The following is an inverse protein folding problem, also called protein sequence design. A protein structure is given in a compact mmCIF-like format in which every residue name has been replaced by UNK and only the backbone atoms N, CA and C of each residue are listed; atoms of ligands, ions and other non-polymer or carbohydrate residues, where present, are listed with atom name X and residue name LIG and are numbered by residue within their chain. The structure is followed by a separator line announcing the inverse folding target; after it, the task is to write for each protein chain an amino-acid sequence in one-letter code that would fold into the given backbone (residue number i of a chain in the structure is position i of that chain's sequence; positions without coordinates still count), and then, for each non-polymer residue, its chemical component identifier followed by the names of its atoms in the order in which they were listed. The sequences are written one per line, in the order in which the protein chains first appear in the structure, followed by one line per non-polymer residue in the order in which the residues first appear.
data_IF_777165924974
#
_entry.id   IF_777165924974
#
_cell.length_a   1.000
_cell.length_b   1.000
_cell.length_c   1.000
_cell.angle_alpha   90.00
_cell.angle_beta   90.00
_cell.angle_gamma   90.00
#
_symmetry.space_group_name_H-M   'P 1'
#
loop_
_entity.id
_entity.type
_entity.pdbx_description
1 polymer ?
#
# COMPACT_ATOMS: atom_id res chain seq x y z
N UNK A 1 -49.30 39.27 -6.07
CA UNK A 1 -48.80 38.13 -6.31
C UNK A 1 -47.49 38.13 -6.38
N UNK A 2 -46.38 38.09 -5.10
CA UNK A 2 -45.14 37.76 -4.90
C UNK A 2 -44.91 36.22 -4.40
N UNK A 3 -44.18 35.57 -5.10
CA UNK A 3 -43.88 34.23 -4.70
C UNK A 3 -42.13 34.58 -3.60
N UNK A 4 -41.66 33.58 -2.76
CA UNK A 4 -40.19 33.90 -2.34
C UNK A 4 -39.52 33.19 -3.16
N UNK A 5 -38.70 34.08 -3.46
CA UNK A 5 -37.30 34.18 -4.03
C UNK A 5 -36.50 32.82 -3.23
N UNK A 6 -36.11 31.93 -3.66
CA UNK A 6 -35.33 30.60 -3.27
C UNK A 6 -33.38 31.34 -2.61
N UNK A 7 -33.76 30.34 -1.25
CA UNK A 7 -32.58 30.35 -0.61
C UNK A 7 -31.22 29.88 -0.74
N UNK A 8 -30.31 30.65 -1.23
CA UNK A 8 -28.90 29.71 -1.67
C UNK A 8 -27.96 29.38 0.22
N UNK A 9 -28.70 27.97 0.56
CA UNK A 9 -28.33 27.19 1.44
C UNK A 9 -28.71 26.13 1.30
N UNK A 10 -28.27 24.77 0.35
CA UNK A 10 -28.11 23.57 0.82
C UNK A 10 -27.22 23.42 -0.26
N UNK A 11 -25.70 23.20 0.07
CA UNK A 11 -24.04 23.00 -0.84
C UNK A 11 -23.59 21.48 -0.43
N UNK A 12 -24.89 20.55 0.03
CA UNK A 12 -24.66 19.20 -0.10
C UNK A 12 -24.91 18.70 -1.53
N UNK A 13 -23.80 18.79 -2.20
CA UNK A 13 -23.34 18.11 -3.44
C UNK A 13 -22.97 16.60 -2.95
N UNK A 14 -23.77 16.04 -3.07
CA UNK A 14 -24.20 14.23 -2.73
C UNK A 14 -23.34 14.26 -4.15
N UNK A 15 -21.38 14.10 -3.78
CA UNK A 15 -20.64 13.43 -4.66
C UNK A 15 -20.50 11.89 -4.44
N UNK A 16 -21.80 11.32 -4.80
CA UNK A 16 -21.60 9.69 -4.13
C UNK A 16 -20.58 9.00 -4.35
N UNK A 17 -20.18 8.35 -3.88
CA UNK A 17 -18.42 7.77 -3.95
C UNK A 17 -19.31 6.32 -4.68
N UNK A 18 -18.28 6.59 -5.77
CA UNK A 18 -19.30 5.74 -7.27
C UNK A 18 -20.34 4.51 -6.88
N UNK A 19 -21.36 5.11 -7.06
CA UNK A 19 -22.26 4.51 -7.09
C UNK A 19 -23.86 5.15 -6.69
N UNK A 20 -24.59 5.26 -7.56
CA UNK A 20 -26.15 5.48 -6.64
C UNK A 20 -26.62 4.67 -5.33
N UNK A 21 -27.46 4.59 -4.84
CA UNK A 21 -27.51 4.07 -3.48
C UNK A 21 -28.58 2.65 -4.16
N UNK A 22 -27.77 1.32 -4.41
CA UNK A 22 -28.18 0.32 -4.97
C UNK A 22 -26.54 -0.74 -4.26
N UNK A 23 -27.23 -1.78 -3.14
CA UNK A 23 -26.71 -2.69 -3.12
C UNK A 23 -24.68 -2.64 -2.35
N UNK A 24 -25.39 -2.50 -0.75
CA UNK A 24 -24.51 -3.06 -0.48
C UNK A 24 -24.79 -4.43 0.13
N UNK A 25 -24.05 -4.98 -0.61
CA UNK A 25 -23.50 -6.38 -0.36
C UNK A 25 -22.71 -6.46 0.67
N UNK A 26 -22.98 -6.37 1.76
CA UNK A 26 -23.06 -6.15 3.26
C UNK A 26 -22.01 -7.81 3.05
N UNK A 27 -20.56 -8.01 3.88
CA UNK A 27 -20.00 -9.04 4.93
C UNK A 27 -20.91 -9.91 5.33
N UNK A 28 -21.91 -10.64 4.42
CA UNK A 28 -23.06 -11.30 4.79
C UNK A 28 -23.01 -12.70 4.82
N UNK A 29 -22.24 -13.38 5.82
CA UNK A 29 -22.13 -14.67 6.02
C UNK A 29 -22.51 -15.53 4.54
N UNK A 30 -22.16 -15.99 4.00
CA UNK A 30 -22.28 -16.96 2.88
C UNK A 30 -22.97 -18.07 3.45
N UNK A 31 -23.66 -17.85 3.54
CA UNK A 31 -25.08 -19.22 3.58
C UNK A 31 -25.21 -20.10 2.39
N UNK A 32 -24.64 -20.82 2.84
CA UNK A 32 -24.75 -21.97 1.70
C UNK A 32 -26.06 -22.93 1.69
N UNK A 33 -26.41 -22.48 1.24
CA UNK A 33 -28.06 -23.01 0.48
C UNK A 33 -27.84 -24.03 0.00
N UNK A 34 -27.16 -25.54 0.49
CA UNK A 34 -26.88 -26.63 0.05
C UNK A 34 -28.45 -27.25 -0.19
N UNK A 35 -28.58 -27.11 -1.75
CA UNK A 35 -30.03 -27.38 -2.44
C UNK A 35 -29.24 -28.80 -2.36
N UNK A 36 -30.11 -29.95 -2.17
CA UNK A 36 -30.03 -31.58 -2.35
C UNK A 36 -29.06 -32.01 -3.49
N UNK A 37 -28.55 -32.32 -4.14
CA UNK A 37 -28.06 -33.67 -4.51
C UNK A 37 -27.34 -34.66 -3.81
N UNK A 38 -28.11 -35.47 -3.37
CA UNK A 38 -27.68 -36.69 -3.02
C UNK A 38 -26.93 -37.02 -3.51
N UNK A 39 -25.76 -38.18 -3.25
CA UNK A 39 -25.03 -39.29 -3.13
C UNK A 39 -23.27 -39.61 -2.89
N UNK A 40 -23.09 -40.11 -2.44
CA UNK A 40 -21.82 -40.20 -2.14
C UNK A 40 -20.24 -39.35 -2.04
N UNK A 41 -19.79 -39.84 -1.22
CA UNK A 41 -18.86 -40.66 -0.14
C UNK A 41 -17.86 -39.87 0.94
N UNK A 42 -18.10 -40.28 2.19
CA UNK A 42 -17.90 -40.24 3.46
C UNK A 42 -16.11 -41.02 3.07
N UNK A 43 -15.35 -40.15 2.95
CA UNK A 43 -14.00 -41.01 3.60
C UNK A 43 -12.87 -40.08 3.65
N UNK A 44 -12.54 -40.06 4.94
CA UNK A 44 -11.86 -39.64 5.68
C UNK A 44 -10.95 -40.77 6.28
N UNK A 45 -9.54 -40.64 6.45
CA UNK A 45 -8.34 -41.54 6.42
C UNK A 45 -8.03 -41.78 5.59
N UNK A 46 -6.52 -41.51 5.46
CA UNK A 46 -5.06 -42.05 5.12
C UNK A 46 -4.62 -41.01 4.68
N UNK A 47 -3.86 -40.60 5.46
CA UNK A 47 -2.59 -39.28 5.22
C UNK A 47 -1.69 -40.17 6.36
N UNK A 48 -0.89 -41.57 5.83
CA UNK A 48 0.01 -42.01 6.19
C UNK A 48 1.04 -42.60 4.71
N UNK A 49 1.98 -41.92 4.14
CA UNK A 49 2.84 -42.87 4.31
C UNK A 49 4.23 -42.12 4.39
N UNK A 50 5.44 -42.76 4.88
CA UNK A 50 6.61 -42.57 5.34
C UNK A 50 7.76 -42.66 4.19
N UNK A 51 8.42 -41.63 3.93
CA UNK A 51 9.53 -41.42 3.43
C UNK A 51 10.23 -40.99 3.71
N UNK A 52 11.37 -41.32 5.01
CA UNK A 52 12.36 -41.12 5.88
C UNK A 52 13.52 -42.15 5.51
N UNK A 53 14.17 -41.95 4.18
CA UNK A 53 15.18 -43.01 4.34
C UNK A 53 16.69 -42.47 4.36
N UNK A 54 17.24 -42.45 6.16
CA UNK A 54 18.00 -41.83 6.42
C UNK A 54 19.54 -43.14 5.75
N UNK A 55 20.45 -41.97 5.21
CA UNK A 55 21.72 -43.06 5.00
C UNK A 55 22.73 -41.89 5.74
N UNK A 56 23.23 -42.50 6.60
CA UNK A 56 24.41 -41.94 7.06
C UNK A 56 25.49 -42.55 6.43
N UNK A 57 26.28 -40.95 6.44
CA UNK A 57 28.08 -41.17 5.98
C UNK A 57 28.69 -39.82 6.68
N UNK A 58 29.35 -40.68 8.34
CA UNK A 58 30.04 -40.27 9.16
C UNK A 58 31.47 -40.22 8.47
N UNK A 59 31.93 -39.88 8.23
CA UNK A 59 33.34 -40.13 7.96
C UNK A 59 34.27 -38.85 8.82
N UNK A 60 34.87 -39.60 9.80
CA UNK A 60 35.98 -39.22 10.96
C UNK A 60 37.43 -39.79 10.20
N UNK A 61 38.35 -38.52 10.33
CA UNK A 61 39.82 -38.78 9.72
C UNK A 61 40.42 -37.69 10.41
N UNK A 62 41.12 -37.71 11.05
CA UNK A 62 42.39 -36.69 12.09
C UNK A 62 43.14 -36.55 10.55
N UNK A 63 44.11 -36.02 10.85
CA UNK A 63 45.00 -35.21 11.82
C UNK A 63 45.50 -34.64 11.20
N UNK A 64 46.35 -33.21 12.17
CA UNK A 64 47.34 -32.02 12.82
C UNK A 64 48.42 -31.53 11.15
N UNK A 65 48.47 -30.60 11.27
CA UNK A 65 49.82 -29.50 11.71
C UNK A 65 50.21 -29.16 10.15
N UNK A 66 51.00 -27.80 10.69
CA UNK A 66 52.11 -27.29 10.35
C UNK A 66 52.40 -26.55 9.06
N UNK A 67 52.67 -25.24 9.39
CA UNK A 67 52.77 -24.58 8.33
C UNK A 67 52.95 -23.43 8.38
N UNK A 68 53.91 -22.63 9.26
CA UNK A 68 54.20 -21.30 9.27
C UNK A 68 54.72 -20.64 7.81
N UNK A 69 54.19 -19.15 7.43
CA UNK A 69 55.12 -18.22 7.68
C UNK A 69 54.85 -16.90 7.23
N UNK A 70 54.63 -15.86 7.21
CA UNK A 70 54.63 -14.10 6.95
C UNK A 70 53.86 -13.23 6.68
N UNK A 71 53.35 -12.05 6.90
CA UNK A 71 53.48 -11.04 7.68
C UNK A 71 52.49 -10.65 7.65
N UNK A 72 51.88 -8.82 8.26
CA UNK A 72 50.60 -8.52 8.05
C UNK A 72 51.58 -7.50 7.01
N UNK A 73 50.27 -7.55 5.87
CA UNK A 73 50.39 -6.11 5.57
C UNK A 73 49.36 -5.33 5.38
N UNK A 74 49.29 -4.42 6.25
CA UNK A 74 48.43 -3.10 6.22
C UNK A 74 47.58 -2.92 4.67
N UNK A 75 46.60 -2.80 4.51
CA UNK A 75 45.95 -2.02 3.38
C UNK A 75 44.67 -1.86 4.06
N UNK A 76 44.26 -0.42 3.80
CA UNK A 76 43.03 0.60 4.04
C UNK A 76 42.34 0.00 2.96
N UNK A 77 41.43 -1.23 3.44
CA UNK A 77 40.01 -0.91 2.23
C UNK A 77 39.18 -0.04 2.59
N UNK A 78 39.14 0.75 1.54
CA UNK A 78 38.77 2.06 1.36
C UNK A 78 37.77 1.01 -0.12
N UNK A 79 36.69 0.68 1.11
CA UNK A 79 35.34 0.25 -0.25
C UNK A 79 34.51 1.28 -0.31
N UNK A 80 34.38 1.81 -1.28
CA UNK A 80 32.66 2.72 -1.32
C UNK A 80 31.70 1.72 -0.43
N UNK A 81 31.64 1.77 0.28
CA UNK A 81 30.06 1.12 0.99
C UNK A 81 29.23 2.29 -0.25
N UNK A 82 28.85 1.60 -1.65
CA UNK A 82 28.12 2.44 -2.63
C UNK A 82 26.96 1.31 -2.24
N UNK A 83 25.78 2.11 -2.09
CA UNK A 83 24.68 1.23 -2.25
C UNK A 83 24.36 -0.56 -2.38
N UNK A 84 24.24 -0.71 -1.03
CA UNK A 84 23.09 -1.08 -0.19
C UNK A 84 22.09 -0.16 0.36
N UNK A 85 21.29 0.27 -1.29
CA UNK A 85 20.02 0.88 -0.87
C UNK A 85 18.84 0.11 -0.51
N UNK A 86 18.94 0.39 0.96
CA UNK A 86 17.70 0.41 1.48
C UNK A 86 16.52 -0.06 0.80
N UNK A 87 16.17 -1.05 0.71
CA UNK A 87 15.24 -1.64 -0.24
C UNK A 87 14.14 -1.85 0.31
N UNK A 88 14.00 -1.36 1.83
CA UNK A 88 12.99 -0.99 2.84
C UNK A 88 12.45 -0.16 2.51
N UNK A 89 12.72 1.09 1.68
CA UNK A 89 12.22 2.03 1.38
C UNK A 89 11.92 2.59 0.04
N UNK A 90 10.64 2.59 -0.53
CA UNK A 90 10.61 3.21 -2.13
C UNK A 90 10.35 4.89 -1.89
N UNK A 91 11.10 5.63 -3.04
CA UNK A 91 10.65 6.99 -3.38
C UNK A 91 10.09 7.56 -4.58
N UNK A 92 9.30 7.99 -4.48
CA UNK A 92 8.90 8.37 -5.71
C UNK A 92 7.48 9.57 -6.07
N UNK A 93 6.76 9.09 -7.07
CA UNK A 93 5.40 9.98 -7.23
C UNK A 93 4.47 8.91 -7.25
N UNK A 94 3.55 9.05 -6.37
CA UNK A 94 2.16 7.84 -6.56
C UNK A 94 1.57 8.35 -7.40
N UNK A 95 1.00 8.37 -8.61
CA UNK A 95 0.25 8.61 -9.67
C UNK A 95 -0.80 7.42 -9.48
N UNK A 96 -1.97 8.10 -9.86
CA UNK A 96 -3.62 7.61 -9.66
C UNK A 96 -3.90 7.23 -11.00
N UNK A 97 -3.78 5.93 -11.22
CA UNK A 97 -4.42 5.50 -12.72
C UNK A 97 -5.58 5.56 -13.23
N UNK A 98 -6.73 6.28 -12.42
CA UNK A 98 -7.77 6.42 -13.33
C UNK A 98 -7.38 8.26 -13.36
N UNK A 99 -7.34 8.62 -12.96
CA UNK A 99 -6.65 10.84 -13.30
C UNK A 99 -5.01 10.98 -14.43
N UNK A 100 -4.43 10.13 -13.94
CA UNK A 100 -2.97 10.10 -14.57
C UNK A 100 -2.33 11.33 -13.57
N UNK A 101 -2.62 11.46 -12.20
CA UNK A 101 -2.69 12.80 -11.64
C UNK A 101 -1.56 12.36 -10.54
N UNK A 102 -0.64 13.09 -9.79
CA UNK A 102 -0.14 12.42 -8.41
C UNK A 102 -0.50 13.17 -7.10
N UNK A 103 -0.58 12.05 -6.24
CA UNK A 103 -1.23 12.75 -4.88
C UNK A 103 -0.21 13.66 -4.32
N UNK A 104 -0.55 14.70 -4.05
CA UNK A 104 0.54 16.12 -3.30
C UNK A 104 -0.54 16.47 -2.01
N UNK A 105 0.38 16.95 -1.12
CA UNK A 105 0.03 17.13 0.06
C UNK A 105 -0.06 18.89 -0.45
N UNK A 106 -1.16 19.34 0.05
CA UNK A 106 -1.51 21.11 0.07
C UNK A 106 -0.91 22.06 0.69
N UNK A 107 0.09 20.91 1.60
CA UNK A 107 0.91 22.18 2.45
C UNK A 107 1.81 21.05 3.71
N UNK A 108 1.86 21.88 4.91
CA UNK A 108 2.40 21.24 5.97
C UNK A 108 1.79 21.68 7.71
N UNK A 109 0.68 21.79 7.02
CA UNK A 109 -0.48 21.61 7.91
C UNK A 109 -0.46 20.27 8.69
N UNK A 110 -1.34 20.18 9.99
CA UNK A 110 -1.56 18.72 10.40
C UNK A 110 -3.20 18.89 9.89
N UNK A 111 -3.84 17.66 9.72
CA UNK A 111 -5.35 17.38 8.42
C UNK A 111 -5.49 17.84 7.80
N UNK A 112 -4.31 18.40 7.26
CA UNK A 112 -4.77 18.61 5.57
C UNK A 112 -4.93 16.98 5.32
N UNK A 113 -5.86 17.17 3.59
CA UNK A 113 -6.22 16.08 3.32
C UNK A 113 -5.41 16.33 1.74
N UNK A 114 -4.43 15.14 1.43
CA UNK A 114 -3.79 15.64 0.25
C UNK A 114 -4.62 15.25 -1.15
N UNK A 115 -4.38 15.84 -2.36
CA UNK A 115 -5.31 15.87 -3.28
C UNK A 115 -4.51 15.46 -4.89
N UNK A 116 -5.12 15.32 -5.59
CA UNK A 116 -4.77 14.86 -7.03
C UNK A 116 -4.03 16.37 -7.86
N UNK A 117 -3.08 16.17 -7.71
CA UNK A 117 -2.73 17.59 -9.20
C UNK A 117 -1.93 16.86 -10.18
N UNK A 118 -1.48 18.04 -10.92
CA UNK A 118 -0.19 17.24 -11.91
C UNK A 118 0.77 17.16 -11.66
N UNK A 119 1.81 16.01 -11.95
CA UNK A 119 2.69 15.87 -11.43
C UNK A 119 3.86 16.51 -12.01
N UNK A 120 5.13 17.40 -10.60
CA UNK A 120 5.97 18.16 -11.07
C UNK A 120 7.12 17.62 -10.17
N UNK A 121 8.19 18.29 -10.42
CA UNK A 121 9.45 17.88 -9.82
C UNK A 121 8.89 18.21 -8.24
N UNK A 122 8.06 19.01 -7.17
CA UNK A 122 7.98 19.70 -6.05
C UNK A 122 8.11 18.56 -5.44
N UNK A 123 8.49 18.60 -4.27
CA UNK A 123 8.84 17.80 -3.36
C UNK A 123 7.56 17.58 -2.49
N UNK A 124 6.12 18.43 -2.61
CA UNK A 124 5.08 18.17 -2.56
C UNK A 124 4.40 16.97 -3.20
N UNK A 125 4.94 15.96 -3.80
CA UNK A 125 4.55 15.12 -4.37
C UNK A 125 5.17 13.89 -4.63
N UNK A 126 6.44 14.53 -3.72
CA UNK A 126 7.02 12.72 -3.30
C UNK A 126 6.93 12.09 -2.36
N UNK A 127 6.84 11.02 -1.92
CA UNK A 127 6.54 9.61 -1.08
C UNK A 127 7.66 9.52 -0.95
N UNK A 128 8.24 8.72 0.54
CA UNK A 128 8.66 8.12 0.54
C UNK A 128 7.66 6.46 1.59
N UNK A 129 7.66 5.51 0.65
CA UNK A 129 7.11 4.46 1.26
C UNK A 129 7.87 3.53 1.73
N UNK A 130 8.63 3.90 3.34
CA UNK A 130 9.00 2.95 4.23
C UNK A 130 8.48 2.09 4.94
N UNK A 131 9.04 1.02 4.86
CA UNK A 131 8.27 -0.72 5.39
C UNK A 131 8.88 -0.63 7.10
N UNK A 132 7.46 -1.46 7.62
CA UNK A 132 7.40 -1.45 8.90
C UNK A 132 8.02 -2.70 9.19
N UNK A 133 8.58 -2.76 10.58
CA UNK A 133 9.28 -3.52 10.61
C UNK A 133 8.60 -5.39 10.54
N UNK A 134 9.02 -6.51 9.65
CA UNK A 134 8.32 -7.51 9.87
C UNK A 134 7.14 -8.07 8.45
N UNK A 135 6.89 -6.83 8.65
CA UNK A 135 5.06 -6.18 7.55
C UNK A 135 5.30 -6.16 6.07
N UNK A 136 4.36 -6.41 5.55
CA UNK A 136 4.03 -6.16 4.12
C UNK A 136 3.63 -4.61 3.96
N UNK A 137 3.39 -4.36 5.36
CA UNK A 137 3.11 -2.59 5.41
C UNK A 137 4.14 -1.47 5.17
N UNK A 138 3.53 -0.62 4.50
CA UNK A 138 4.25 1.04 4.33
C UNK A 138 3.85 1.84 5.41
N UNK A 139 4.89 2.73 6.44
CA UNK A 139 4.39 4.17 6.18
C UNK A 139 4.36 5.06 5.04
N UNK A 140 3.80 6.21 4.74
CA UNK A 140 3.85 7.10 3.31
C UNK A 140 3.93 8.66 3.65
N UNK A 141 4.87 8.76 3.64
CA UNK A 141 5.53 10.33 4.05
C UNK A 141 6.32 11.01 3.52
N UNK A 142 5.27 11.84 3.43
CA UNK A 142 5.94 13.18 1.88
C UNK A 142 6.64 14.04 2.81
N UNK A 143 7.79 14.22 1.35
CA UNK A 143 8.87 14.98 1.83
C UNK A 143 8.69 16.43 1.79
N UNK A 144 7.53 17.02 1.36
CA UNK A 144 7.96 18.51 2.11
C UNK A 144 7.12 18.94 2.89
N UNK A 145 6.17 17.89 4.07
CA UNK A 145 5.71 18.12 5.08
C UNK A 145 6.19 17.33 6.54
N UNK A 146 6.76 16.31 5.86
CA UNK A 146 7.37 15.43 6.83
C UNK A 146 6.53 14.48 7.42
N UNK A 147 4.82 14.29 7.17
CA UNK A 147 4.04 13.88 7.48
C UNK A 147 3.42 12.30 6.92
N UNK A 148 3.11 11.60 7.67
CA UNK A 148 2.78 10.33 7.15
C UNK A 148 0.72 10.41 6.76
N UNK A 149 0.59 9.84 5.81
CA UNK A 149 -0.86 9.94 5.43
C UNK A 149 -1.88 8.53 6.25
N UNK A 150 -2.78 9.11 6.68
CA UNK A 150 -3.24 8.78 7.55
C UNK A 150 -4.38 8.84 7.40
N UNK A 151 -5.35 7.12 7.40
CA UNK A 151 -6.83 7.29 7.83
C UNK A 151 -7.47 8.08 8.68
N UNK A 152 -8.67 8.89 8.61
CA UNK A 152 -9.39 9.25 9.82
C UNK A 152 -10.85 8.99 8.88
N UNK A 153 -11.49 8.34 10.48
CA UNK A 153 -13.11 7.81 10.26
C UNK A 153 -12.81 6.50 9.48
N UNK A 154 -14.11 5.92 9.47
CA UNK A 154 -14.23 4.31 8.92
C UNK A 154 -15.32 3.79 7.86
N UNK A 155 -15.74 5.33 7.91
CA UNK A 155 -16.78 5.17 6.61
C UNK A 155 -16.26 5.07 4.90
N UNK A 156 -17.05 4.52 4.01
CA UNK A 156 -16.34 5.38 3.04
C UNK A 156 -16.75 6.84 2.54
N UNK A 157 -15.58 7.36 2.15
CA UNK A 157 -15.33 8.45 1.66
C UNK A 157 -14.39 9.33 2.60
N UNK A 158 -14.66 8.67 3.53
CA UNK A 158 -13.37 9.48 4.85
C UNK A 158 -12.37 9.83 4.70
N UNK A 159 -11.88 11.57 4.80
CA UNK A 159 -10.56 11.65 4.47
C UNK A 159 -8.95 10.93 4.39
N UNK A 160 -8.22 10.90 3.69
CA UNK A 160 -6.70 10.18 4.31
C UNK A 160 -6.32 12.11 4.24
N UNK A 161 -6.24 12.02 5.62
CA UNK A 161 -5.42 13.07 5.91
C UNK A 161 -3.54 12.68 6.37
N UNK A 162 -2.81 14.16 6.20
CA UNK A 162 -1.55 14.16 7.06
C UNK A 162 -1.52 14.18 8.32
N UNK A 163 -0.51 13.41 9.17
CA UNK A 163 -0.13 13.49 10.70
C UNK A 163 1.12 13.28 10.74
N UNK A 164 1.48 13.56 11.84
CA UNK A 164 2.69 13.64 12.34
C UNK A 164 2.84 12.05 12.50
N UNK A 165 4.05 11.12 11.57
CA UNK A 165 4.34 9.89 11.91
C UNK A 165 4.44 9.45 13.22
N UNK A 166 4.05 8.59 13.53
CA UNK A 166 3.90 7.84 14.54
C UNK A 166 3.79 6.13 14.55
N UNK A 167 4.65 5.50 14.93
CA UNK A 167 5.31 4.46 14.86
C UNK A 167 3.73 3.48 15.54
N UNK A 168 4.30 2.06 15.06
CA UNK A 168 2.76 1.27 15.43
C UNK A 168 1.62 1.46 15.23
N UNK A 169 0.89 2.87 14.41
CA UNK A 169 0.01 2.97 14.31
C UNK A 169 -1.00 2.57 13.02
N UNK A 170 -1.66 1.98 12.96
CA UNK A 170 -2.14 1.10 12.04
C UNK A 170 -2.94 1.72 11.08
N UNK A 171 -3.65 2.73 11.69
CA UNK A 171 -3.86 3.78 10.76
C UNK A 171 -2.97 4.85 9.72
N UNK A 172 -1.96 4.52 10.17
CA UNK A 172 -0.53 5.26 9.59
C UNK A 172 -0.04 3.93 8.13
N UNK A 173 -0.41 2.99 8.38
CA UNK A 173 -0.11 1.89 7.70
C UNK A 173 -0.59 1.55 6.47
N UNK A 174 0.00 1.15 5.50
CA UNK A 174 -0.60 0.69 3.79
C UNK A 174 0.29 -0.02 3.38
N UNK A 175 -0.76 -0.99 3.32
CA UNK A 175 -0.17 -2.76 2.72
C UNK A 175 -0.16 -2.71 1.13
N UNK A 176 0.52 -2.49 0.17
CA UNK A 176 0.70 -2.42 -1.14
C UNK A 176 0.23 -3.98 -1.99
N UNK A 177 -1.08 -3.83 -2.15
CA UNK A 177 -1.37 -4.87 -2.60
C UNK A 177 -1.48 -4.98 -4.37
N UNK A 178 -0.31 -5.69 -4.80
CA UNK A 178 -0.03 -5.52 -6.50
C UNK A 178 -1.32 -6.38 -7.41
N UNK A 179 -1.73 -5.24 -8.43
CA UNK A 179 -1.95 -5.86 -9.28
C UNK A 179 -1.13 -6.89 -10.36
N UNK A 180 -1.79 -7.83 -11.32
CA UNK A 180 -1.75 -9.34 -11.86
C UNK A 180 -2.35 -8.51 -13.45
N UNK A 181 -1.73 -9.21 -14.25
CA UNK A 181 -2.18 -9.34 -15.76
C UNK A 181 -2.35 -7.55 -16.58
N UNK A 182 -3.65 -7.62 -16.65
CA UNK A 182 -3.62 -5.61 -17.12
C UNK A 182 -3.06 -4.76 -16.23
N UNK A 183 -2.94 -4.90 -14.97
CA UNK A 183 -2.72 -4.32 -13.95
C UNK A 183 -1.37 -4.46 -13.24
N UNK A 184 -0.68 -5.28 -14.12
CA UNK A 184 0.95 -5.50 -13.73
C UNK A 184 1.89 -3.73 -13.22
N UNK A 185 2.70 -4.20 -12.25
CA UNK A 185 2.93 -2.51 -11.69
C UNK A 185 2.37 -1.16 -11.39
N UNK A 186 1.29 -1.75 -11.09
CA UNK A 186 0.03 -1.50 -10.47
C UNK A 186 -0.31 -1.97 -9.07
N UNK A 187 -0.63 -0.38 -7.68
CA UNK A 187 -1.13 -1.42 -6.68
C UNK A 187 -2.24 -0.57 -5.87
N UNK A 188 -3.20 -1.15 -5.25
CA UNK A 188 -4.14 -0.55 -4.31
C UNK A 188 -3.03 -0.60 -3.24
N UNK A 189 -3.75 0.60 -2.13
CA UNK A 189 -3.00 1.27 -0.84
C UNK A 189 -4.11 0.90 0.11
N UNK A 190 -4.07 -0.56 0.26
CA UNK A 190 -5.21 -0.82 1.38
C UNK A 190 -4.58 -0.46 2.96
N UNK A 191 -5.11 -0.09 3.44
CA UNK A 191 -5.43 0.95 5.08
C UNK A 191 -5.21 -0.65 6.40
N UNK A 192 -4.32 -0.73 7.16
CA UNK A 192 -4.48 -1.96 7.91
C UNK A 192 -5.24 -1.75 8.89
N UNK A 193 -5.58 -0.79 9.23
CA UNK A 193 -6.54 -0.43 10.30
C UNK A 193 -8.12 -0.94 10.31
N UNK A 194 -8.53 -0.96 8.59
CA UNK A 194 -9.70 -0.78 8.48
C UNK A 194 -10.10 -1.64 6.93
N UNK A 195 -9.22 -1.95 6.65
CA UNK A 195 -8.98 -2.76 5.16
C UNK A 195 -9.31 -2.44 3.97
N UNK A 196 -9.52 -0.64 3.98
CA UNK A 196 -10.39 0.29 2.79
C UNK A 196 -8.76 0.46 2.21
N UNK A 197 -9.10 1.01 0.78
CA UNK A 197 -8.71 1.08 0.03
C UNK A 197 -8.15 3.19 -0.22
N UNK A 198 -6.90 3.56 -0.51
CA UNK A 198 -6.75 4.87 -1.19
C UNK A 198 -7.36 4.91 -2.30
N UNK A 199 -8.41 6.58 -2.05
CA UNK A 199 -8.79 6.29 -3.71
C UNK A 199 -8.95 8.02 -3.50
N UNK A 200 -8.69 8.45 -4.65
CA UNK A 200 -8.80 9.67 -5.30
C UNK A 200 -10.19 9.86 -6.44
N UNK A 201 -11.68 10.39 -5.87
CA UNK A 201 -12.85 9.81 -7.12
C UNK A 201 -12.90 11.11 -7.85
N UNK A 202 -12.66 10.59 -9.50
CA UNK A 202 -12.78 11.82 -10.15
C UNK A 202 -11.33 12.34 -11.19
N UNK A 203 -11.09 12.86 -12.08
CA UNK A 203 -10.32 13.17 -12.71
C UNK A 203 -9.53 14.26 -12.81
N UNK A 204 -10.15 15.46 -11.97
CA UNK A 204 -9.64 16.72 -11.95
C UNK A 204 -8.85 17.21 -10.72
N UNK A 205 -8.11 17.68 -11.02
CA UNK A 205 -7.21 18.44 -10.16
C UNK A 205 -8.00 18.66 -9.02
N UNK A 206 -7.09 18.82 -7.41
CA UNK A 206 -7.48 19.03 -6.56
C UNK A 206 -8.56 18.50 -5.57
N UNK A 207 -8.64 17.21 -6.02
CA UNK A 207 -9.91 16.20 -5.84
C UNK A 207 -8.98 15.78 -4.90
N UNK A 208 -10.21 15.40 -3.69
CA UNK A 208 -8.97 14.66 -2.16
C UNK A 208 -9.23 13.26 -2.27
N UNK A 209 -8.16 13.23 -1.13
CA UNK A 209 -7.89 11.49 -1.21
C UNK A 209 -8.70 11.26 0.06
N UNK A 210 -9.41 10.11 -0.27
CA UNK A 210 -10.17 9.38 0.77
C UNK A 210 -10.08 7.86 0.59
N UNK A 211 -10.68 7.47 1.88
CA UNK A 211 -10.68 5.84 1.68
C UNK A 211 -11.77 5.23 0.90
N UNK A 212 -12.18 3.96 1.01
CA UNK A 212 -12.77 3.48 0.09
C UNK A 212 -12.66 1.52 0.20
N UNK A 213 -14.08 1.04 0.26
CA UNK A 213 -14.14 -0.05 0.03
C UNK A 213 -13.46 -0.64 -1.30
N UNK A 214 -12.39 -1.87 -1.28
CA UNK A 214 -11.97 -2.18 -2.10
C UNK A 214 -12.19 -2.70 -3.25
N UNK A 215 -12.16 -2.38 -4.46
CA UNK A 215 -12.60 -3.15 -5.78
C UNK A 215 -11.64 -2.74 -6.72
N UNK A 216 -11.26 -4.17 -7.74
CA UNK A 216 -10.13 -3.93 -8.50
C UNK A 216 -10.68 -3.57 -10.20
N UNK A 217 -12.37 -3.61 -10.17
CA UNK A 217 -12.52 -2.82 -11.24
C UNK A 217 -12.23 -1.13 -11.58
N UNK A 218 -12.04 -0.03 -10.19
CA UNK A 218 -12.13 1.04 -10.25
C UNK A 218 -10.57 1.73 -9.81
N UNK A 219 -10.38 2.36 -11.51
CA UNK A 219 -8.94 2.59 -11.74
C UNK A 219 -8.70 3.65 -10.66
N UNK A 220 -9.32 4.80 -10.05
CA UNK A 220 -9.04 5.62 -9.08
C UNK A 220 -8.91 5.29 -7.80
N UNK A 221 -8.50 3.90 -7.75
CA UNK A 221 -8.17 3.09 -6.42
C UNK A 221 -6.67 2.59 -6.42
N UNK A 222 -6.74 2.57 -8.15
CA UNK A 222 -4.68 1.47 -8.27
C UNK A 222 -3.94 2.82 -8.58
N UNK A 223 -2.74 2.74 -8.02
CA UNK A 223 -1.77 3.36 -8.05
C UNK A 223 -0.41 3.08 -8.49
N UNK A 224 0.37 4.09 -9.29
CA UNK A 224 1.80 3.55 -9.60
C UNK A 224 2.93 4.13 -9.15
N UNK A 225 3.67 3.75 -8.79
CA UNK A 225 5.09 4.70 -7.93
C UNK A 225 6.24 5.10 -9.92
N UNK A 226 6.62 6.38 -9.90
CA UNK A 226 7.27 6.73 -10.73
C UNK A 226 8.81 7.30 -9.84
N UNK A 227 9.70 7.46 -10.78
CA UNK A 227 10.29 8.52 -10.22
C UNK A 227 10.61 9.64 -9.88
N UNK A 228 10.49 10.64 -8.78
CA UNK A 228 10.82 12.25 -9.43
C UNK A 228 10.88 12.88 -10.26
N UNK A 229 9.93 13.47 -11.47
CA UNK A 229 10.40 14.17 -12.26
C UNK A 229 11.80 14.75 -12.34
N UNK A 230 12.75 14.70 -13.14
CA UNK A 230 13.72 14.98 -12.56
C UNK A 230 15.11 14.71 -12.35
N UNK A 231 14.71 13.27 -11.63
CA UNK A 231 15.58 12.71 -11.27
C UNK A 231 16.36 11.30 -11.95
N UNK A 232 17.11 11.24 -11.88
CA UNK A 232 18.19 9.85 -13.16
C UNK A 232 17.10 8.79 -13.09
N UNK A 233 16.72 8.04 -13.69
CA UNK A 233 16.51 6.75 -13.76
C UNK A 233 17.58 5.80 -13.52
#
# INVERSE_FOLDING_TARGET
MTGPEPDPADGRRGDAYHGPAGVQRGSGNLQVNIHEHRVGILSACAVALVCVATVIAVRLGGDTRAGADAPPASAPATTPDAALEDLSALTGQLVNDGSGLCLRAPGTGEGLVPVQDTCTADTDRTWTLAQQDGARSRTLRNAHSGRCLTVTGEENGAPARQFACTAGQYVQRWELQWGSGARAGHFVLRNAANAKCLLVQGTGQGLPAAQISCGEEYADQWWHLVPRQGSPS
#
